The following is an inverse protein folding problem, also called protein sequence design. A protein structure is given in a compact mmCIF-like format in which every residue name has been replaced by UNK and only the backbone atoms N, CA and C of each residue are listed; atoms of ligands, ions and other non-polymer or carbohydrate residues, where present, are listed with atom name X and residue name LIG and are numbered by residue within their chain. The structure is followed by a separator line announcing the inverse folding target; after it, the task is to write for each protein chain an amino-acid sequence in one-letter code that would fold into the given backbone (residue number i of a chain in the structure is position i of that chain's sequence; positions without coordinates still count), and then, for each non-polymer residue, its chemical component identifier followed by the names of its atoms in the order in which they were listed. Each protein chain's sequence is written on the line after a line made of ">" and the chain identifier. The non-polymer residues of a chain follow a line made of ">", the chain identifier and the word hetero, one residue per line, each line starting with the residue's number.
data_IF_701481570060
#
_entry.id   IF_701481570060
#
_cell.length_a   1.000
_cell.length_b   1.000
_cell.length_c   1.000
_cell.angle_alpha   90.00
_cell.angle_beta   90.00
_cell.angle_gamma   90.00
#
_symmetry.space_group_name_H-M   'P 1'
#
loop_
_entity.id
_entity.type
_entity.pdbx_description
1 polymer ?
#
# COMPACT_ATOMS: atom_id res chain seq x y z
N UNK A 1 42.32 12.82 45.45
CA UNK A 1 41.30 13.13 44.23
C UNK A 1 39.94 12.41 44.57
N UNK A 2 39.29 13.24 44.07
CA UNK A 2 37.41 13.14 44.25
C UNK A 2 36.88 12.44 44.05
N UNK A 3 36.07 11.58 44.43
CA UNK A 3 35.38 10.44 43.82
C UNK A 3 35.02 10.74 42.09
N UNK A 4 34.37 12.16 42.09
CA UNK A 4 33.69 12.80 41.02
C UNK A 4 34.46 12.97 39.74
N UNK A 5 35.94 13.00 40.10
CA UNK A 5 37.29 13.21 39.20
C UNK A 5 37.94 12.03 38.53
N UNK A 6 37.18 10.47 39.39
CA UNK A 6 37.59 8.88 39.57
C UNK A 6 36.80 8.77 38.62
N UNK A 7 35.48 9.31 38.55
CA UNK A 7 34.21 8.79 37.29
C UNK A 7 34.43 9.36 35.95
N UNK A 8 34.52 10.51 36.39
CA UNK A 8 35.05 11.20 34.73
C UNK A 8 36.31 10.85 33.78
N UNK A 9 37.86 10.34 34.53
CA UNK A 9 38.58 9.68 34.36
C UNK A 9 38.51 8.87 33.69
N UNK A 10 37.80 7.66 34.34
CA UNK A 10 37.41 6.67 33.95
C UNK A 10 35.95 6.52 32.46
N UNK A 11 35.47 7.64 32.42
CA UNK A 11 34.16 7.94 31.26
C UNK A 11 35.00 8.24 30.03
N UNK A 12 35.91 9.69 30.22
CA UNK A 12 37.05 9.72 28.76
C UNK A 12 38.07 8.25 28.33
N UNK A 13 38.13 7.21 29.59
CA UNK A 13 39.09 6.19 29.01
C UNK A 13 38.36 5.25 28.47
N UNK A 14 37.07 4.95 28.44
CA UNK A 14 36.52 4.09 27.67
C UNK A 14 35.34 4.72 26.45
N UNK A 15 34.86 5.69 26.42
CA UNK A 15 34.63 6.57 25.39
C UNK A 15 35.23 6.89 24.44
N UNK A 16 36.63 7.16 24.74
CA UNK A 16 37.50 7.75 23.86
C UNK A 16 38.34 6.42 22.93
N UNK A 17 38.30 5.76 23.53
CA UNK A 17 38.77 4.06 22.32
C UNK A 17 37.70 3.59 21.61
N UNK A 18 36.31 3.94 22.73
CA UNK A 18 35.08 3.38 21.23
C UNK A 18 35.26 4.23 20.77
N UNK A 19 34.88 5.84 20.62
CA UNK A 19 35.14 6.50 19.39
C UNK A 19 36.05 6.28 17.98
N UNK A 20 36.94 5.88 18.95
CA UNK A 20 38.39 5.68 17.99
C UNK A 20 37.99 4.45 17.46
N UNK A 21 37.74 3.43 17.94
CA UNK A 21 37.14 1.98 17.18
C UNK A 21 36.15 2.45 15.98
N UNK A 22 34.87 3.07 16.80
CA UNK A 22 34.08 3.61 15.58
C UNK A 22 34.69 4.26 14.24
N UNK A 23 35.22 5.08 14.21
CA UNK A 23 35.84 5.85 13.58
C UNK A 23 36.88 5.15 12.48
N UNK A 24 37.87 4.22 13.65
CA UNK A 24 38.93 3.28 12.67
C UNK A 24 37.84 2.35 11.93
N UNK A 25 36.65 1.17 12.40
CA UNK A 25 35.88 0.72 11.91
C UNK A 25 35.42 1.26 10.56
N UNK A 26 34.47 2.42 10.60
CA UNK A 26 34.36 3.57 9.82
C UNK A 26 35.44 3.81 8.69
N UNK A 27 36.21 3.79 8.85
CA UNK A 27 38.13 4.42 8.22
C UNK A 27 38.34 2.84 7.12
N UNK A 28 38.20 1.84 7.94
CA UNK A 28 38.65 0.95 7.72
C UNK A 28 37.63 0.07 6.74
N UNK A 29 36.29 0.21 6.77
CA UNK A 29 35.19 0.35 6.06
C UNK A 29 34.91 0.85 4.85
N UNK A 30 36.02 2.11 4.83
CA UNK A 30 35.94 2.90 3.81
C UNK A 30 36.85 2.67 2.68
N UNK A 31 38.16 2.10 3.22
CA UNK A 31 39.03 1.95 2.60
C UNK A 31 39.58 0.61 1.31
N UNK A 32 38.17 -0.32 1.73
CA UNK A 32 38.27 -1.17 0.64
C UNK A 32 37.40 -1.00 -0.75
N UNK A 33 36.58 0.54 -0.91
CA UNK A 33 35.82 0.66 -1.85
C UNK A 33 36.89 1.79 -2.70
N UNK A 34 37.83 2.32 -2.48
CA UNK A 34 38.29 2.73 -3.60
C UNK A 34 39.99 2.26 -3.92
N UNK A 35 39.43 1.50 -4.97
CA UNK A 35 40.67 0.79 -5.89
C UNK A 35 40.38 2.05 -6.83
N UNK A 36 41.58 2.51 -7.03
CA UNK A 36 42.26 3.51 -8.21
C UNK A 36 41.43 3.37 -9.22
N UNK A 37 40.52 4.63 -9.72
CA UNK A 37 39.99 5.31 -11.01
C UNK A 37 41.40 5.72 -11.15
N UNK A 38 42.10 5.54 -12.15
CA UNK A 38 43.33 5.92 -12.82
C UNK A 38 42.39 6.76 -14.11
N UNK A 39 42.87 8.02 -14.20
CA UNK A 39 42.86 8.99 -15.20
C UNK A 39 43.05 8.10 -16.52
N UNK A 40 41.62 8.03 -16.96
CA UNK A 40 41.70 7.68 -18.49
C UNK A 40 42.40 8.57 -19.37
N UNK A 41 43.85 8.56 -19.85
CA UNK A 41 44.46 8.58 -20.98
C UNK A 41 43.33 8.41 -21.98
N UNK A 42 43.33 9.56 -22.74
CA UNK A 42 42.27 9.36 -24.34
C UNK A 42 42.89 7.85 -24.88
N UNK A 43 42.03 6.66 -25.12
CA UNK A 43 41.84 6.71 -26.27
C UNK A 43 40.55 5.84 -26.80
N UNK A 44 40.45 6.26 -27.92
CA UNK A 44 39.16 5.61 -28.67
C UNK A 44 38.01 4.79 -27.87
N UNK A 45 36.49 5.53 -28.60
CA UNK A 45 35.54 4.27 -28.09
C UNK A 45 35.28 2.98 -28.44
N UNK A 46 35.50 2.08 -27.15
CA UNK A 46 34.84 0.64 -27.43
C UNK A 46 33.68 0.79 -26.46
N UNK A 47 32.72 0.55 -27.74
CA UNK A 47 31.67 -0.22 -26.93
C UNK A 47 31.57 -1.14 -26.83
N UNK A 48 31.37 -1.77 -25.57
CA UNK A 48 31.49 -3.02 -25.02
C UNK A 48 30.40 -3.24 -26.05
N UNK A 49 29.59 -4.39 -26.93
CA UNK A 49 28.23 -4.81 -27.08
C UNK A 49 28.22 -6.05 -26.24
N UNK A 50 27.45 -5.73 -25.21
CA UNK A 50 26.99 -6.95 -24.19
C UNK A 50 26.29 -7.62 -25.42
N UNK A 51 26.45 -9.11 -25.51
CA UNK A 51 25.51 -10.18 -26.42
C UNK A 51 24.32 -10.36 -25.56
N UNK A 52 23.35 -10.56 -26.46
CA UNK A 52 21.56 -10.79 -25.91
C UNK A 52 22.02 -12.22 -25.32
N UNK A 53 22.67 -12.72 -25.61
CA UNK A 53 22.82 -13.74 -25.35
C UNK A 53 23.26 -14.15 -23.55
N UNK A 54 24.09 -12.48 -23.14
CA UNK A 54 24.56 -12.76 -21.79
C UNK A 54 23.53 -12.41 -20.95
N UNK A 55 22.84 -11.15 -21.59
CA UNK A 55 21.39 -10.48 -20.56
C UNK A 55 20.52 -11.17 -20.24
N UNK A 56 20.15 -12.27 -21.34
CA UNK A 56 19.49 -13.34 -21.34
C UNK A 56 19.74 -14.41 -19.97
N UNK A 57 21.17 -14.32 -20.20
CA UNK A 57 21.72 -15.41 -18.53
C UNK A 57 21.38 -14.70 -17.71
N UNK A 58 22.06 -13.15 -17.12
CA UNK A 58 21.98 -12.40 -16.28
C UNK A 58 20.33 -12.90 -15.63
N UNK A 59 19.07 -11.96 -16.59
CA UNK A 59 17.90 -12.17 -16.18
C UNK A 59 17.75 -13.71 -15.86
N UNK A 60 17.37 -14.38 -16.24
CA UNK A 60 17.87 -15.93 -15.87
C UNK A 60 18.37 -16.38 -14.34
N UNK A 61 19.80 -15.95 -14.23
CA UNK A 61 19.98 -16.35 -13.07
C UNK A 61 19.32 -14.89 -11.82
N UNK A 62 19.10 -14.03 -12.18
CA UNK A 62 18.47 -12.73 -11.31
C UNK A 62 16.87 -13.58 -10.90
N UNK A 63 16.32 -13.80 -11.78
CA UNK A 63 14.79 -14.72 -11.47
C UNK A 63 15.19 -16.61 -10.80
N UNK A 64 15.79 -16.80 -10.37
CA UNK A 64 16.69 -17.87 -9.60
C UNK A 64 17.07 -17.21 -8.25
N UNK A 65 17.62 -16.29 -7.93
CA UNK A 65 17.94 -15.55 -7.02
C UNK A 65 17.22 -14.77 -6.24
N UNK A 66 16.23 -14.10 -7.11
CA UNK A 66 14.67 -13.67 -6.69
C UNK A 66 14.03 -15.20 -5.93
N UNK A 67 13.64 -16.21 -6.36
CA UNK A 67 13.37 -17.32 -6.15
C UNK A 67 13.19 -17.74 -4.72
N UNK A 68 15.03 -17.83 -4.35
CA UNK A 68 15.95 -17.62 -3.29
C UNK A 68 15.50 -17.08 -2.58
N UNK A 69 15.07 -15.42 -2.96
CA UNK A 69 15.15 -14.37 -1.62
C UNK A 69 13.33 -14.25 -1.05
N UNK A 70 12.64 -15.50 -1.31
CA UNK A 70 11.52 -15.25 -0.25
C UNK A 70 11.58 -14.99 0.74
N UNK A 71 12.08 -15.11 1.55
CA UNK A 71 12.26 -15.00 2.89
C UNK A 71 12.43 -13.13 3.01
N UNK A 72 12.96 -12.29 2.03
CA UNK A 72 13.86 -11.06 1.87
C UNK A 72 12.45 -10.50 0.70
N UNK A 73 11.51 -10.43 1.28
CA UNK A 73 10.75 -9.30 0.49
C UNK A 73 10.82 -8.03 -0.16
N UNK A 74 11.59 -7.33 0.90
CA UNK A 74 12.23 -6.05 -0.32
C UNK A 74 13.31 -6.37 -0.91
N UNK A 75 13.87 -7.28 -0.53
CA UNK A 75 15.03 -8.21 -1.75
C UNK A 75 14.78 -8.54 -3.14
N UNK A 76 13.62 -9.20 -2.32
CA UNK A 76 12.52 -9.73 -3.94
C UNK A 76 11.83 -8.89 -4.74
N UNK A 77 10.92 -8.11 -4.13
CA UNK A 77 10.48 -7.14 -5.04
C UNK A 77 11.65 -6.15 -6.16
N UNK A 78 12.71 -5.54 -4.96
CA UNK A 78 13.97 -4.89 -5.36
C UNK A 78 14.39 -5.64 -6.83
N UNK A 79 14.91 -6.91 -6.72
CA UNK A 79 15.11 -7.55 -7.79
C UNK A 79 14.52 -7.84 -8.81
N UNK A 80 12.63 -8.04 -9.07
CA UNK A 80 11.87 -8.22 -10.03
C UNK A 80 11.98 -6.78 -10.23
N UNK A 81 12.50 -5.55 -9.86
CA UNK A 81 12.29 -4.35 -10.85
C UNK A 81 13.68 -4.32 -11.62
N UNK A 82 14.98 -5.11 -11.30
CA UNK A 82 16.29 -5.43 -12.06
C UNK A 82 15.89 -6.40 -12.92
N UNK A 83 15.04 -7.43 -12.63
CA UNK A 83 14.75 -8.17 -14.05
C UNK A 83 14.04 -7.82 -14.74
N UNK A 84 13.35 -6.94 -14.88
CA UNK A 84 11.75 -6.28 -15.52
C UNK A 84 13.46 -4.91 -16.24
N UNK A 85 14.01 -4.20 -15.78
CA UNK A 85 14.89 -4.01 -16.95
C UNK A 85 16.02 -4.72 -17.55
N UNK A 86 16.12 -5.44 -17.20
CA UNK A 86 16.83 -6.59 -18.16
C UNK A 86 16.55 -7.03 -19.39
N UNK A 87 15.09 -7.28 -18.86
CA UNK A 87 14.21 -7.89 -19.35
C UNK A 87 13.84 -6.96 -20.75
N UNK A 88 13.46 -5.66 -20.42
CA UNK A 88 13.14 -4.15 -21.43
C UNK A 88 14.62 -4.17 -22.06
N UNK A 89 15.92 -4.28 -21.61
CA UNK A 89 17.48 -4.20 -22.51
C UNK A 89 17.32 -4.99 -23.61
N UNK A 90 16.83 -6.62 -23.26
CA UNK A 90 16.82 -7.39 -24.36
C UNK A 90 15.74 -7.45 -25.22
N UNK A 91 14.81 -6.52 -24.99
CA UNK A 91 13.80 -6.42 -25.92
C UNK A 91 14.22 -5.30 -27.27
N UNK A 92 14.51 -4.07 -26.12
CA UNK A 92 15.24 -2.70 -27.24
C UNK A 92 16.57 -3.55 -27.99
N UNK A 93 17.32 -4.41 -28.00
CA UNK A 93 18.20 -5.03 -28.52
C UNK A 93 18.05 -6.30 -29.54
N UNK A 94 17.25 -7.32 -29.31
CA UNK A 94 17.02 -8.49 -29.94
C UNK A 94 15.26 -8.34 -30.43
N UNK A 95 14.78 -7.44 -30.50
CA UNK A 95 13.22 -7.30 -30.67
C UNK A 95 12.48 -8.75 -30.29
N UNK A 96 12.63 -9.35 -29.43
CA UNK A 96 11.66 -10.61 -29.37
C UNK A 96 12.55 -11.10 -27.72
N UNK A 97 11.77 -11.76 -27.10
CA UNK A 97 11.79 -12.79 -25.62
C UNK A 97 11.58 -13.94 -26.64
N UNK A 98 12.50 -14.78 -26.18
CA UNK A 98 12.41 -16.50 -26.01
C UNK A 98 11.31 -17.22 -24.94
N UNK A 99 10.84 -18.37 -25.85
CA UNK A 99 9.66 -18.61 -24.89
C UNK A 99 10.07 -19.07 -23.45
N UNK A 100 10.82 -19.11 -23.02
CA UNK A 100 11.64 -19.84 -22.07
C UNK A 100 11.30 -18.57 -20.99
N UNK A 101 11.54 -17.28 -21.32
CA UNK A 101 11.57 -16.33 -20.60
C UNK A 101 10.23 -15.38 -20.31
N UNK A 102 9.51 -15.82 -21.17
CA UNK A 102 7.38 -15.56 -21.30
C UNK A 102 6.66 -16.62 -20.39
N UNK A 103 7.21 -17.87 -20.27
CA UNK A 103 6.31 -18.41 -19.16
C UNK A 103 6.34 -17.67 -17.60
N UNK A 104 6.83 -16.98 -17.05
CA UNK A 104 6.61 -16.32 -16.04
C UNK A 104 6.20 -14.66 -15.90
N UNK A 105 5.79 -14.34 -17.08
CA UNK A 105 4.93 -13.38 -17.44
C UNK A 105 3.70 -13.10 -18.30
N UNK A 106 2.93 -14.31 -18.03
CA UNK A 106 1.50 -13.93 -18.96
C UNK A 106 0.69 -12.98 -18.49
N UNK A 107 1.44 -11.39 -17.82
CA UNK A 107 0.46 -10.81 -18.70
C UNK A 107 0.59 -10.18 -19.89
N UNK A 108 -1.20 -10.17 -20.67
CA UNK A 108 -1.21 -10.12 -21.70
C UNK A 108 -1.16 -9.21 -22.56
N UNK A 109 -0.06 -8.44 -23.18
CA UNK A 109 0.31 -6.99 -23.38
C UNK A 109 -0.32 -7.46 -24.69
N UNK A 110 -1.33 -7.10 -25.05
CA UNK A 110 -2.29 -7.55 -26.17
C UNK A 110 -3.66 -6.65 -26.32
N UNK A 111 -3.59 -5.01 -25.49
CA UNK A 111 -4.51 -4.26 -26.04
C UNK A 111 -3.97 -2.90 -25.69
N UNK A 112 -3.49 -2.50 -27.00
CA UNK A 112 -3.26 -1.15 -26.82
C UNK A 112 -4.71 -1.00 -27.74
N UNK A 113 -5.17 0.65 -27.47
CA UNK A 113 -6.35 1.22 -27.77
C UNK A 113 -7.24 0.95 -27.11
N UNK A 114 -8.13 1.33 -25.75
CA UNK A 114 -9.21 1.69 -25.43
C UNK A 114 -8.41 2.44 -24.06
N UNK A 115 -8.65 3.80 -24.23
CA UNK A 115 -8.14 4.74 -22.72
C UNK A 115 -9.01 3.76 -21.47
N UNK A 116 -9.08 3.17 -20.65
CA UNK A 116 -9.81 2.55 -19.59
C UNK A 116 -10.94 3.65 -19.36
N UNK A 117 -12.22 3.05 -19.71
CA UNK A 117 -13.52 4.06 -19.35
C UNK A 117 -13.15 4.41 -17.82
N UNK A 118 -13.16 5.91 -17.81
CA UNK A 118 -12.84 6.02 -16.05
C UNK A 118 -14.06 5.83 -15.40
N UNK A 119 -14.18 5.55 -14.14
CA UNK A 119 -15.61 4.63 -13.77
C UNK A 119 -15.70 6.02 -12.51
N UNK A 120 -14.71 6.92 -12.39
CA UNK A 120 -14.90 7.92 -11.00
C UNK A 120 -14.21 9.69 -11.42
N UNK A 121 -14.67 10.44 -11.36
CA UNK A 121 -14.01 11.83 -12.11
C UNK A 121 -12.37 12.02 -11.14
N UNK A 122 -11.17 12.10 -11.63
CA UNK A 122 -9.95 12.30 -10.91
C UNK A 122 -10.00 13.66 -10.26
N UNK A 123 -9.18 13.58 -8.92
CA UNK A 123 -8.99 14.79 -8.11
C UNK A 123 -7.93 15.63 -8.77
N UNK A 124 -7.83 16.73 -8.96
CA UNK A 124 -6.55 17.49 -9.40
C UNK A 124 -6.74 18.51 -8.09
N UNK A 125 -5.37 19.05 -8.14
CA UNK A 125 -4.67 19.72 -7.23
C UNK A 125 -5.10 21.39 -7.55
N UNK A 126 -6.11 21.78 -7.06
CA UNK A 126 -6.58 23.48 -7.91
C UNK A 126 -5.64 24.14 -6.56
N UNK A 127 -4.98 24.00 -5.87
CA UNK A 127 -4.83 25.09 -4.78
C UNK A 127 -3.33 25.88 -5.57
N UNK A 128 -3.67 27.11 -5.20
CA UNK A 128 -2.91 28.08 -5.88
C UNK A 128 -1.28 27.99 -5.80
N UNK A 129 -1.23 27.54 -4.41
CA UNK A 129 0.31 27.07 -3.61
C UNK A 129 0.23 26.43 -2.79
N UNK A 130 1.36 25.68 -2.42
CA UNK A 130 1.49 25.15 -1.41
C UNK A 130 1.11 25.65 0.11
N UNK A 131 1.39 27.26 0.04
CA UNK A 131 1.60 27.71 1.13
C UNK A 131 -0.12 28.09 1.44
N UNK A 132 -1.61 27.99 0.18
CA UNK A 132 -2.61 27.60 0.36
C UNK A 132 -2.98 27.06 1.15
N UNK A 133 -2.31 25.51 0.69
CA UNK A 133 -2.93 24.02 1.82
C UNK A 133 -2.18 24.14 3.20
N UNK A 134 -0.91 25.07 3.29
CA UNK A 134 -0.46 24.94 4.53
C UNK A 134 -1.27 26.06 5.72
N UNK A 135 -1.08 25.66 7.08
CA UNK A 135 -0.92 24.60 7.71
C UNK A 135 -2.82 23.69 7.74
N UNK A 136 -3.69 23.83 6.37
CA UNK A 136 -4.99 23.95 6.58
C UNK A 136 -5.00 22.99 5.12
N UNK A 137 -4.24 21.53 5.95
CA UNK A 137 -4.30 20.50 4.52
C UNK A 137 -5.19 20.26 4.32
N UNK A 138 -6.50 19.89 4.30
CA UNK A 138 -7.82 19.69 3.70
C UNK A 138 -7.83 20.73 2.63
N UNK A 139 -7.35 21.40 2.37
CA UNK A 139 -7.72 22.57 1.16
C UNK A 139 -6.66 21.86 0.36
N UNK A 140 -6.97 22.16 -1.26
CA UNK A 140 -6.10 21.89 -2.72
C UNK A 140 -6.32 21.13 -3.77
N UNK A 141 -6.72 19.46 -3.14
CA UNK A 141 -7.22 18.86 -4.16
C UNK A 141 -8.76 19.01 -3.98
N UNK A 142 -9.13 18.79 -5.41
CA UNK A 142 -10.66 19.02 -5.27
C UNK A 142 -11.11 17.81 -7.00
N UNK A 143 -12.63 17.41 -7.03
CA UNK A 143 -12.80 16.87 -8.11
C UNK A 143 -12.63 17.61 -9.21
N UNK A 144 -12.98 17.45 -9.98
CA UNK A 144 -12.98 17.87 -11.42
C UNK A 144 -14.35 17.54 -12.03
N UNK A 145 -15.48 18.41 -12.52
CA UNK A 145 -16.50 18.09 -13.64
C UNK A 145 -16.26 16.95 -14.59
N UNK A 146 -16.31 15.88 -14.26
CA UNK A 146 -16.63 15.31 -15.51
C UNK A 146 -18.10 14.35 -15.99
N UNK A 147 -18.40 14.09 -17.14
CA UNK A 147 -19.70 13.52 -17.76
C UNK A 147 -19.40 12.40 -17.68
N UNK A 148 -18.86 11.50 -17.44
CA UNK A 148 -18.21 10.19 -17.38
C UNK A 148 -18.06 9.45 -15.90
N UNK A 149 -18.95 9.15 -15.05
CA UNK A 149 -18.84 8.75 -13.71
C UNK A 149 -19.88 7.77 -13.39
N UNK A 150 -19.66 6.33 -12.73
CA UNK A 150 -20.53 5.80 -12.71
C UNK A 150 -21.46 6.08 -11.61
N UNK A 151 -23.00 5.88 -10.97
CA UNK A 151 -22.97 5.69 -9.69
C UNK A 151 -22.27 5.14 -9.18
N UNK A 152 -22.17 5.41 -7.82
CA UNK A 152 -21.36 4.43 -6.59
C UNK A 152 -22.12 3.83 -5.82
N UNK A 153 -23.81 3.67 -6.14
CA UNK A 153 -24.49 2.68 -5.25
C UNK A 153 -24.47 1.27 -6.39
N UNK A 154 -23.94 1.39 -8.15
CA UNK A 154 -23.24 0.56 -8.89
C UNK A 154 -22.07 0.31 -8.81
N UNK A 155 -21.26 0.66 -8.05
CA UNK A 155 -19.79 0.57 -8.10
C UNK A 155 -18.85 -0.12 -6.50
N UNK A 156 -19.68 0.43 -5.53
CA UNK A 156 -19.13 0.01 -4.24
C UNK A 156 -20.32 -0.58 -3.13
N UNK A 157 -20.21 -1.59 -2.61
CA UNK A 157 -20.68 -1.92 -1.23
C UNK A 157 -19.72 -2.03 0.16
N UNK A 158 -20.21 -0.70 1.13
CA UNK A 158 -19.47 -0.82 2.23
C UNK A 158 -19.84 -1.62 3.06
N UNK A 159 -18.93 -2.91 4.03
CA UNK A 159 -19.33 -3.72 4.71
C UNK A 159 -18.17 -2.61 5.93
N UNK A 160 -19.61 -2.84 7.25
CA UNK A 160 -18.48 -2.03 7.94
C UNK A 160 -18.87 -2.38 9.31
N UNK A 161 -18.08 -2.15 10.31
CA UNK A 161 -18.22 -2.67 11.40
C UNK A 161 -18.41 -1.77 12.64
N UNK A 162 -18.78 -1.52 14.00
CA UNK A 162 -18.02 -0.72 14.93
C UNK A 162 -17.32 -1.55 16.26
N UNK A 163 -16.34 -0.62 16.83
CA UNK A 163 -15.79 -1.19 18.35
C UNK A 163 -17.08 -2.04 19.19
N UNK A 164 -16.66 -2.55 20.01
CA UNK A 164 -18.27 -3.52 20.90
C UNK A 164 -18.17 -2.45 21.73
N UNK A 165 -17.86 -1.58 22.27
CA UNK A 165 -17.76 -0.57 23.34
C UNK A 165 -18.09 1.03 22.70
N UNK A 166 -18.71 1.13 22.09
CA UNK A 166 -19.13 2.26 20.93
C UNK A 166 -20.39 2.56 21.60
N UNK A 167 -20.04 4.02 21.69
CA UNK A 167 -21.46 4.92 22.10
C UNK A 167 -22.83 5.34 21.27
N UNK A 168 -23.87 5.01 21.44
CA UNK A 168 -25.00 5.05 20.94
C UNK A 168 -24.70 6.46 20.31
N UNK A 169 -24.44 7.45 20.84
CA UNK A 169 -24.37 8.63 19.98
C UNK A 169 -23.34 8.89 18.71
N UNK A 170 -22.07 8.40 19.08
CA UNK A 170 -21.34 8.06 18.07
C UNK A 170 -21.52 7.18 17.25
N UNK A 171 -22.28 5.90 17.09
CA UNK A 171 -22.62 5.07 16.44
C UNK A 171 -23.89 5.88 15.54
N UNK A 172 -24.73 6.55 15.68
CA UNK A 172 -25.61 7.45 14.97
C UNK A 172 -24.57 8.75 14.18
N UNK A 173 -23.57 8.86 14.82
CA UNK A 173 -23.01 10.39 13.97
C UNK A 173 -22.24 9.65 12.97
N UNK A 174 -21.76 8.20 13.14
CA UNK A 174 -21.35 7.23 11.63
C UNK A 174 -22.29 7.33 10.78
N UNK A 175 -23.48 6.68 11.50
CA UNK A 175 -24.91 6.37 10.29
C UNK A 175 -24.79 7.97 9.64
N UNK A 176 -25.15 8.86 10.38
CA UNK A 176 -25.28 10.13 9.57
C UNK A 176 -24.31 10.91 8.99
N UNK A 177 -22.98 10.23 9.00
CA UNK A 177 -21.74 10.62 7.87
C UNK A 177 -22.09 9.78 6.59
N UNK A 178 -22.28 8.74 6.78
CA UNK A 178 -22.63 7.81 5.79
C UNK A 178 -23.37 8.38 5.11
N UNK A 179 -24.49 8.76 5.34
CA UNK A 179 -25.67 8.73 4.75
C UNK A 179 -25.62 10.41 4.26
N UNK A 180 -24.77 11.28 4.84
CA UNK A 180 -24.84 12.49 4.27
C UNK A 180 -24.03 12.51 3.53
N UNK A 181 -22.62 12.23 3.13
CA UNK A 181 -21.60 11.89 1.96
C UNK A 181 -21.88 10.67 1.02
N UNK A 182 -22.33 9.68 0.97
CA UNK A 182 -22.63 8.85 0.47
C UNK A 182 -24.18 8.33 0.57
N UNK A 183 -25.48 8.75 0.23
CA UNK A 183 -26.31 8.47 0.78
C UNK A 183 -27.52 7.24 -0.32
N UNK A 184 -26.44 7.17 -1.36
CA UNK A 184 -27.10 6.04 -2.35
C UNK A 184 -26.38 4.99 -1.87
N UNK A 185 -24.90 5.07 -1.25
CA UNK A 185 -24.54 3.27 -1.50
C UNK A 185 -24.59 2.76 -0.73
N UNK A 186 -24.82 1.50 -0.79
CA UNK A 186 -25.62 0.23 -0.30
C UNK A 186 -24.44 0.02 0.94
N UNK A 187 -24.96 -0.04 2.06
CA UNK A 187 -24.30 -0.19 3.64
C UNK A 187 -24.31 -1.51 4.09
N UNK A 188 -23.48 -2.80 4.68
CA UNK A 188 -23.75 -4.18 5.30
C UNK A 188 -22.97 -3.37 6.75
N UNK A 189 -23.99 -2.77 7.33
CA UNK A 189 -23.78 -2.57 9.01
C UNK A 189 -23.50 -3.93 9.75
N UNK A 190 -22.44 -4.57 10.49
CA UNK A 190 -22.30 -5.84 10.57
C UNK A 190 -22.22 -6.18 12.05
N UNK A 191 -22.23 -6.91 13.07
CA UNK A 191 -22.67 -6.78 14.57
C UNK A 191 -23.15 -7.63 15.03
N UNK A 192 -22.48 -7.87 16.37
CA UNK A 192 -22.68 -9.20 17.26
C UNK A 192 -23.95 -9.39 17.74
N UNK A 193 -24.71 -8.40 17.80
CA UNK A 193 -26.22 -8.29 18.51
C UNK A 193 -26.84 -7.47 17.71
N UNK A 194 -28.31 -7.40 17.49
CA UNK A 194 -29.13 -6.35 16.80
C UNK A 194 -28.95 -5.01 17.56
N UNK A 195 -28.56 -4.21 17.21
CA UNK A 195 -28.32 -2.68 17.52
C UNK A 195 -30.22 -2.01 17.93
N UNK A 196 -29.74 -1.54 18.93
CA UNK A 196 -31.19 -0.83 19.42
C UNK A 196 -31.39 -0.03 18.62
N UNK A 197 -30.59 0.76 17.46
CA UNK A 197 -30.88 1.55 16.62
C UNK A 197 -31.61 1.23 15.64
N UNK A 198 -32.85 2.09 15.17
CA UNK A 198 -33.29 2.05 13.71
C UNK A 198 -32.56 2.27 12.79
N UNK A 199 -31.90 1.55 12.53
CA UNK A 199 -31.15 1.85 10.98
C UNK A 199 -31.83 2.49 9.61
N UNK A 200 -33.08 2.26 9.17
CA UNK A 200 -33.98 3.27 8.66
C UNK A 200 -34.35 4.41 8.53
N UNK A 201 -34.00 4.83 9.68
CA UNK A 201 -34.05 5.97 10.07
C UNK A 201 -32.80 6.91 9.60
N UNK A 202 -32.02 6.05 9.14
CA UNK A 202 -30.74 7.11 8.96
C UNK A 202 -30.93 6.78 7.20
N UNK A 203 -31.19 5.70 6.43
CA UNK A 203 -31.15 5.67 5.45
C UNK A 203 -31.77 3.86 5.19
N UNK A 204 -32.53 4.04 3.87
CA UNK A 204 -32.87 2.47 2.97
C UNK A 204 -31.60 1.52 2.52
N UNK A 205 -30.87 2.34 2.37
CA UNK A 205 -29.77 1.67 1.61
C UNK A 205 -28.82 1.06 3.00
N UNK A 206 -29.15 1.23 4.12
CA UNK A 206 -28.42 0.75 5.44
C UNK A 206 -29.15 -0.79 5.93
N UNK A 207 -28.48 -1.85 5.88
CA UNK A 207 -28.74 -2.92 6.51
C UNK A 207 -28.02 -3.61 7.63
N UNK A 208 -28.61 -3.75 8.77
CA UNK A 208 -28.14 -4.56 9.66
C UNK A 208 -27.58 -6.30 9.68
N UNK A 209 -26.65 -6.64 9.40
CA UNK A 209 -26.39 -8.27 9.41
C UNK A 209 -26.08 -8.25 10.55
N UNK A 210 -26.24 -9.38 11.18
CA UNK A 210 -26.07 -9.65 12.49
C UNK A 210 -24.95 -11.42 12.56
N UNK A 211 -24.19 -11.41 12.98
CA UNK A 211 -22.57 -12.37 13.27
C UNK A 211 -22.35 -13.01 14.62
N UNK A 212 -22.47 -14.06 15.08
CA UNK A 212 -22.34 -14.14 16.30
C UNK A 212 -20.53 -13.92 16.47
N UNK A 213 -19.87 -13.89 15.17
CA UNK A 213 -18.44 -14.00 15.13
C UNK A 213 -17.56 -12.61 14.16
N UNK A 214 -16.92 -11.79 14.84
CA UNK A 214 -16.81 -10.91 13.70
C UNK A 214 -15.31 -10.69 13.37
N UNK A 215 -14.36 -11.42 14.03
CA UNK A 215 -12.93 -11.87 14.14
C UNK A 215 -12.80 -12.57 13.33
N UNK A 216 -13.33 -13.82 13.09
CA UNK A 216 -12.94 -14.59 12.00
C UNK A 216 -13.28 -14.87 10.28
N UNK A 217 -12.18 -14.82 9.42
CA UNK A 217 -12.68 -14.40 7.64
C UNK A 217 -13.40 -15.51 7.20
N UNK A 218 -13.94 -16.64 8.13
CA UNK A 218 -15.36 -17.24 7.83
C UNK A 218 -16.37 -16.30 7.39
N UNK A 219 -16.57 -15.12 8.69
CA UNK A 219 -17.51 -14.45 8.30
C UNK A 219 -17.28 -13.11 7.18
N UNK A 220 -15.96 -12.84 7.50
CA UNK A 220 -15.89 -12.21 5.74
C UNK A 220 -15.91 -12.81 4.47
N UNK A 221 -15.70 -13.81 4.65
CA UNK A 221 -16.43 -14.39 2.93
C UNK A 221 -17.46 -14.43 2.68
N UNK A 222 -18.36 -15.09 3.71
CA UNK A 222 -19.89 -15.16 3.86
C UNK A 222 -20.27 -13.73 3.37
N UNK A 223 -19.84 -12.66 4.30
CA UNK A 223 -20.15 -11.41 3.78
C UNK A 223 -19.70 -10.75 2.15
N UNK A 224 -18.49 -11.02 1.86
CA UNK A 224 -17.89 -10.90 0.81
C UNK A 224 -19.12 -11.78 -0.56
N UNK A 225 -19.32 -13.06 -0.42
CA UNK A 225 -20.09 -13.27 -1.12
C UNK A 225 -21.30 -12.85 -1.73
N UNK A 226 -22.35 -11.81 -0.94
CA UNK A 226 -23.46 -10.97 -0.83
C UNK A 226 -23.28 -9.88 -1.78
N UNK A 227 -21.98 -9.94 -1.43
CA UNK A 227 -21.85 -8.26 -2.72
C UNK A 227 -21.45 -8.13 -4.03
N UNK A 228 -22.09 -7.46 -4.78
CA UNK A 228 -22.73 -7.94 -6.33
C UNK A 228 -21.95 -6.69 -6.86
N UNK A 229 -21.44 -5.53 -5.95
CA UNK A 229 -20.60 -4.42 -6.75
C UNK A 229 -19.16 -4.65 -7.41
N UNK A 230 -18.64 -3.82 -8.22
CA UNK A 230 -17.50 -4.14 -8.62
C UNK A 230 -16.43 -4.11 -7.69
N UNK A 231 -16.39 -3.41 -6.82
CA UNK A 231 -15.82 -2.79 -5.63
C UNK A 231 -16.27 -2.91 -3.86
N UNK A 232 -15.62 -3.78 -3.02
CA UNK A 232 -15.83 -4.09 -1.48
C UNK A 232 -15.14 -2.69 -1.06
N UNK A 233 -15.77 -2.04 0.36
CA UNK A 233 -14.93 -1.47 1.38
C UNK A 233 -15.16 -2.00 2.28
N UNK A 234 -14.17 -2.71 2.90
CA UNK A 234 -14.36 -3.35 4.18
C UNK A 234 -13.64 -1.68 5.04
N UNK A 235 -14.85 -1.87 6.07
CA UNK A 235 -14.04 -0.73 6.99
C UNK A 235 -14.41 -1.43 8.55
N UNK A 236 -13.50 -1.93 9.15
CA UNK A 236 -13.96 -3.11 10.21
C UNK A 236 -13.70 -1.48 11.53
N UNK A 237 -14.20 -1.52 13.17
CA UNK A 237 -14.07 -0.97 13.54
C UNK A 237 -14.09 0.53 13.68
N UNK A 238 -14.65 1.08 12.55
CA UNK A 238 -14.67 2.59 12.40
C UNK A 238 -15.36 3.41 13.65
N UNK A 239 -15.22 4.57 14.40
CA UNK A 239 -15.36 5.58 14.78
C UNK A 239 -15.52 6.68 14.16
N UNK A 240 -15.28 7.03 13.05
CA UNK A 240 -15.80 8.44 12.35
C UNK A 240 -15.86 8.11 10.49
N UNK A 241 -16.73 9.09 10.78
CA UNK A 241 -17.39 8.79 9.02
C UNK A 241 -17.24 10.46 8.45
N UNK A 242 -16.62 10.94 8.44
CA UNK A 242 -16.77 12.88 8.34
C UNK A 242 -16.46 13.22 6.95
N UNK A 243 -16.01 14.31 6.45
CA UNK A 243 -15.67 14.70 5.04
C UNK A 243 -14.30 14.30 4.73
N UNK A 244 -13.65 13.95 5.41
CA UNK A 244 -12.35 13.15 5.16
C UNK A 244 -11.93 11.65 4.32
N UNK A 245 -13.71 11.70 4.07
CA UNK A 245 -13.67 10.00 3.57
C UNK A 245 -13.75 10.34 1.95
N UNK A 246 -13.05 9.86 1.27
CA UNK A 246 -13.20 9.68 -0.32
C UNK A 246 -12.90 8.19 -0.93
N UNK A 247 -14.29 8.01 -1.15
CA UNK A 247 -14.07 6.53 -1.82
C UNK A 247 -13.83 6.33 -2.89
N UNK A 248 -14.18 7.37 -3.58
CA UNK A 248 -14.02 7.67 -5.54
C UNK A 248 -12.44 7.68 -5.85
N UNK A 249 -11.43 8.11 -4.51
CA UNK A 249 -10.19 8.10 -4.53
C UNK A 249 -9.43 6.59 -4.25
N UNK A 250 -10.13 5.75 -3.55
CA UNK A 250 -10.33 4.61 -3.78
C UNK A 250 -10.14 3.71 -5.01
N UNK A 251 -11.28 3.66 -5.24
CA UNK A 251 -11.67 3.59 -6.58
C UNK A 251 -11.10 4.00 -7.73
N UNK A 252 -10.80 5.34 -8.14
CA UNK A 252 -9.82 5.59 -8.78
C UNK A 252 -8.38 4.68 -8.87
N UNK A 253 -8.06 4.52 -7.52
CA UNK A 253 -6.59 3.76 -7.58
C UNK A 253 -7.00 2.85 -7.96
N UNK A 254 -7.57 2.02 -7.51
CA UNK A 254 -7.98 0.16 -8.40
C UNK A 254 -8.39 0.27 -9.59
N UNK A 255 -9.59 1.64 -10.21
CA UNK A 255 -9.25 1.43 -11.44
C UNK A 255 -8.35 1.00 -12.40
N UNK A 256 -7.23 2.36 -12.29
CA UNK A 256 -6.56 2.80 -13.27
C UNK A 256 -5.36 2.14 -12.98
N UNK A 257 -5.02 1.45 -11.88
CA UNK A 257 -3.91 -0.01 -11.53
C UNK A 257 -4.63 -1.16 -11.89
N UNK A 258 -4.45 -1.82 -12.88
CA UNK A 258 -4.73 -2.99 -13.36
C UNK A 258 -4.76 -4.38 -12.46
N UNK A 259 -3.01 -3.73 -11.50
CA UNK A 259 -2.13 -4.75 -11.05
C UNK A 259 -2.56 -4.78 -8.92
N UNK A 260 -3.19 -3.94 -9.12
CA UNK A 260 -3.38 -3.20 -7.93
C UNK A 260 -5.25 -4.00 -6.98
N UNK A 261 -5.23 -4.97 -6.71
CA UNK A 261 -6.31 -5.47 -6.04
C UNK A 261 -7.28 -4.92 -4.86
N UNK A 262 -6.13 -4.29 -3.55
CA UNK A 262 -6.57 -4.13 -2.35
C UNK A 262 -5.93 -2.18 -2.30
N UNK A 263 -6.55 -1.53 -1.59
CA UNK A 263 -6.43 -0.12 -1.76
C UNK A 263 -6.72 0.33 -0.62
N UNK A 264 -6.34 0.65 0.52
CA UNK A 264 -6.47 1.51 1.91
C UNK A 264 -6.02 3.12 1.76
N UNK A 265 -6.41 3.50 2.94
CA UNK A 265 -6.25 5.05 3.39
C UNK A 265 -6.06 5.11 4.70
N UNK A 266 -5.38 6.45 4.89
CA UNK A 266 -5.23 6.70 6.84
C UNK A 266 -6.25 7.14 7.07
N UNK A 267 -6.83 6.91 8.21
CA UNK A 267 -7.71 6.58 9.13
C UNK A 267 -7.25 7.17 10.16
N UNK A 268 -8.69 7.64 10.83
CA UNK A 268 -8.41 7.99 12.70
C UNK A 268 -8.68 6.20 13.33
N UNK A 269 -7.50 6.29 14.22
CA UNK A 269 -8.08 5.49 15.25
C UNK A 269 -9.15 5.50 16.56
N UNK A 270 -9.38 4.21 17.42
CA UNK A 270 -10.27 4.80 18.28
C UNK A 270 -9.86 5.68 19.24
N UNK A 271 -8.68 6.59 19.32
CA UNK A 271 -8.44 7.30 19.82
C UNK A 271 -8.65 9.05 19.29
N UNK A 272 -9.26 8.55 18.00
CA UNK A 272 -9.37 10.55 16.97
C UNK A 272 -8.11 10.48 16.24
N UNK A 273 -6.70 9.53 16.80
CA UNK A 273 -5.35 10.13 15.48
C UNK A 273 -5.68 9.24 14.52
N UNK A 274 -5.05 9.88 13.49
CA UNK A 274 -4.55 9.88 12.44
C UNK A 274 -3.89 8.56 12.66
N UNK A 275 -3.87 7.55 12.08
CA UNK A 275 -2.82 6.64 11.01
C UNK A 275 -2.89 6.64 9.96
N UNK A 276 -1.12 6.30 9.36
CA UNK A 276 -1.26 6.41 8.13
C UNK A 276 -1.85 4.72 7.14
N UNK A 277 -1.89 3.72 8.17
CA UNK A 277 -2.22 2.67 7.86
C UNK A 277 -1.29 2.01 6.92
N UNK A 278 -0.04 2.22 6.82
CA UNK A 278 0.41 1.25 6.11
C UNK A 278 2.16 1.26 6.60
N UNK A 279 2.69 -0.50 6.84
CA UNK A 279 3.22 -0.81 7.42
C UNK A 279 3.91 -2.26 6.72
N UNK A 280 5.12 -2.32 7.15
CA UNK A 280 6.01 -3.29 6.49
C UNK A 280 5.76 -4.53 7.24
N UNK A 281 6.29 -5.74 6.80
CA UNK A 281 6.23 -6.82 7.70
C UNK A 281 7.78 -7.21 7.67
N UNK A 282 8.47 -7.56 9.03
CA UNK A 282 9.61 -8.36 9.01
C UNK A 282 9.95 -9.29 9.91
N UNK A 283 10.52 -10.70 9.36
CA UNK A 283 10.24 -11.39 10.43
C UNK A 283 11.91 -12.03 11.09
N UNK A 284 11.72 -11.24 12.23
CA UNK A 284 13.41 -11.79 12.69
C UNK A 284 13.15 -12.90 13.81
N UNK A 285 14.13 -14.19 14.09
CA UNK A 285 13.82 -14.82 15.40
C UNK A 285 12.44 -15.49 15.32
N UNK A 286 11.64 -15.72 14.38
CA UNK A 286 10.15 -16.46 14.61
C UNK A 286 9.07 -15.12 15.17
N UNK A 287 9.70 -13.94 15.43
CA UNK A 287 8.65 -12.89 15.32
C UNK A 287 8.66 -12.20 14.29
N UNK A 288 7.70 -11.67 14.10
CA UNK A 288 7.26 -10.97 13.51
C UNK A 288 6.83 -9.33 13.61
N UNK A 289 7.73 -8.58 12.96
CA UNK A 289 8.07 -6.96 13.50
C UNK A 289 7.02 -6.01 12.73
N UNK A 290 6.40 -5.05 12.34
CA UNK A 290 5.52 -4.26 11.71
C UNK A 290 5.88 -3.23 11.80
N UNK A 291 6.64 -2.69 11.07
CA UNK A 291 7.22 -1.41 10.98
C UNK A 291 6.63 -0.54 10.04
N UNK A 292 6.91 0.77 10.31
CA UNK A 292 6.54 2.27 9.37
C UNK A 292 6.95 2.00 8.44
N UNK A 293 6.53 1.88 7.35
CA UNK A 293 7.54 2.05 5.77
C UNK A 293 6.51 1.46 4.72
N UNK A 294 6.81 1.59 3.88
CA UNK A 294 6.63 1.13 2.44
C UNK A 294 7.89 0.76 1.50
N UNK A 295 7.35 -0.15 0.17
CA UNK A 295 8.67 -0.65 -0.31
C UNK A 295 8.78 0.21 -1.85
N UNK A 296 7.71 0.52 -2.31
CA UNK A 296 7.93 1.57 -3.00
C UNK A 296 6.76 2.30 -3.27
N UNK A 297 6.63 4.12 -3.74
CA UNK A 297 5.65 4.49 -4.12
C UNK A 297 5.08 4.50 -5.61
N UNK A 298 4.13 4.83 -6.10
CA UNK A 298 3.76 5.08 -7.68
C UNK A 298 2.60 5.79 -7.70
N UNK A 299 2.25 7.20 -8.42
CA UNK A 299 1.29 8.10 -8.24
C UNK A 299 1.63 8.72 -7.14
N UNK A 300 0.85 8.73 -6.26
CA UNK A 300 -0.41 8.96 -5.07
C UNK A 300 -0.21 7.81 -3.86
N UNK A 301 0.62 6.26 -4.23
CA UNK A 301 0.10 5.10 -3.55
C UNK A 301 1.18 5.25 -2.97
N UNK A 302 1.46 3.99 -1.82
CA UNK A 302 2.42 3.78 -1.08
C UNK A 302 1.97 2.16 -1.07
N UNK A 303 3.12 1.16 -1.45
CA UNK A 303 2.77 -0.04 -1.24
C UNK A 303 3.50 -0.66 -0.02
N UNK A 304 2.71 -1.01 0.58
CA UNK A 304 2.75 -2.21 1.99
C UNK A 304 2.25 -3.68 2.02
N UNK A 305 2.55 -4.00 2.90
CA UNK A 305 2.33 -5.57 3.42
C UNK A 305 1.04 -5.41 4.18
N UNK A 306 0.83 -4.54 5.04
CA UNK A 306 -0.41 -4.34 5.89
C UNK A 306 -1.25 -3.49 5.69
N UNK A 307 -2.18 -3.26 5.91
CA UNK A 307 -3.18 -2.17 6.23
C UNK A 307 -4.40 -2.60 7.02
N UNK A 308 -4.17 -2.01 8.42
CA UNK A 308 -5.19 -2.09 8.97
C UNK A 308 -5.95 -1.69 9.37
N UNK A 309 -6.53 -0.69 8.54
CA UNK A 309 -7.49 0.35 8.85
C UNK A 309 -8.15 -0.01 7.56
N UNK A 310 -9.81 0.39 7.26
CA UNK A 310 -10.51 0.14 5.98
C UNK A 310 -9.81 0.21 5.18
N UNK A 311 -10.25 -0.18 4.27
CA UNK A 311 -9.64 -0.94 2.66
C UNK A 311 -11.07 -1.42 1.43
N UNK A 312 -10.14 -0.97 0.15
CA UNK A 312 -11.22 -1.04 -0.58
C UNK A 312 -10.71 -2.10 -1.21
N UNK A 313 -11.41 -3.40 -1.90
CA UNK A 313 -10.99 -3.97 -2.65
C UNK A 313 -11.49 -4.36 -4.01
N UNK A 314 -10.93 -5.00 -5.33
CA UNK A 314 -11.68 -5.42 -6.38
C UNK A 314 -12.75 -6.28 -5.77
N UNK A 315 -14.09 -6.50 -5.70
CA UNK A 315 -14.99 -7.66 -5.39
C UNK A 315 -14.73 -9.36 -6.27
N UNK A 316 -14.26 -9.47 -6.86
CA UNK A 316 -13.92 -10.74 -7.96
C UNK A 316 -12.78 -11.18 -7.98
N UNK A 317 -11.64 -10.36 -7.39
CA UNK A 317 -10.09 -10.21 -6.92
C UNK A 317 -10.42 -11.21 -6.04
N UNK A 318 -10.74 -10.38 -4.73
CA UNK A 318 -10.80 -10.55 -3.65
C UNK A 318 -11.65 -11.72 -3.02
N UNK A 319 -12.57 -12.29 -4.00
CA UNK A 319 -13.50 -13.63 -4.07
C UNK A 319 -13.03 -14.80 -4.45
N UNK A 320 -11.54 -14.42 -5.41
CA UNK A 320 -11.25 -15.64 -5.74
C UNK A 320 -9.34 -15.98 -5.16
N UNK A 321 -9.03 -14.67 -4.27
CA UNK A 321 -8.03 -14.61 -3.27
C UNK A 321 -8.56 -15.33 -1.92
N UNK A 322 -9.95 -14.67 -1.39
CA UNK A 322 -10.24 -15.70 -0.15
C UNK A 322 -9.59 -14.50 1.23
N UNK A 323 -10.35 -15.16 2.18
CA UNK A 323 -10.28 -14.69 3.90
C UNK A 323 -9.48 -16.15 4.49
N UNK A 324 -8.22 -15.97 5.18
CA UNK A 324 -8.37 -16.68 5.96
C UNK A 324 -9.37 -17.49 6.86
N UNK A 325 -9.67 -18.84 7.05
CA UNK A 325 -10.81 -18.72 7.93
C UNK A 325 -10.51 -18.49 9.43
N UNK A 326 -9.61 -18.81 9.47
CA UNK A 326 -9.11 -18.59 10.98
C UNK A 326 -8.69 -17.80 11.98
#
# INVERSE_FOLDING_TARGET
>A
MNPIQRSFVLAVIVIIPYIGLGIWLSSSLRTDSIRHFHKPSNPASEKKHYSTKELRLLAKELSETQRSLQHSQLLFYRLEKHIQLVKELIISIDGNLTDDLKKDNSVDRSSVNSLPKREVCAEKFMAPSWEYVFPRFRKGFDRVNCSDFVPLDQLVTMIVTSPEEISTENLQNIFKGIVNYYPSVPVMFVSKSKTNLNLTEFGSNITNVVFDDLTHGKTWSMLLKTVSTPYVLFAPDITYFTDDVNVERLIRVLSENKDTIIAGGSHKNQRGEWDKGCFQVNFRNWVAFFLDGYYRSFTDCLVCDVLPGPFMAKTKELKELGFDEK
#
